data_IF_121055349643
#
_entry.id   IF_121055349643
#
_cell.length_a   1.000
_cell.length_b   1.000
_cell.length_c   1.000
_cell.angle_alpha   90.00
_cell.angle_beta   90.00
_cell.angle_gamma   90.00
#
_symmetry.space_group_name_H-M   'P 1'
#
loop_
_entity.id
_entity.type
_entity.pdbx_description
1 polymer ?
#
# COMPACT_ATOMS: atom_id res chain seq x y z
N UNK A 1 13.17 16.72 2.45
CA UNK A 1 13.06 16.52 2.61
C UNK A 1 13.37 16.24 2.61
N UNK A 2 13.33 15.59 2.83
CA UNK A 2 14.07 15.10 2.54
C UNK A 2 13.79 14.12 2.86
N UNK A 3 13.98 14.21 2.62
CA UNK A 3 13.86 12.87 2.72
C UNK A 3 14.47 12.70 2.09
N UNK A 4 13.90 12.46 2.24
CA UNK A 4 13.57 11.84 1.56
C UNK A 4 13.79 11.78 0.78
N UNK A 5 14.71 12.54 1.03
CA UNK A 5 15.34 12.10 -0.06
C UNK A 5 15.42 10.76 -0.68
N UNK A 6 15.77 10.02 0.10
CA UNK A 6 15.75 8.59 0.16
C UNK A 6 14.13 8.28 0.18
N UNK A 7 13.56 9.37 0.19
CA UNK A 7 11.94 8.67 0.31
C UNK A 7 11.68 8.89 -1.13
N UNK A 8 10.61 8.21 -1.02
CA UNK A 8 10.06 7.45 -2.94
C UNK A 8 8.90 8.47 -2.63
N UNK A 9 9.41 8.77 -4.36
CA UNK A 9 8.64 9.93 -5.34
C UNK A 9 7.03 9.03 -4.63
N UNK A 10 6.01 9.95 -4.27
CA UNK A 10 4.83 9.13 -4.32
C UNK A 10 4.28 8.70 -5.67
N UNK A 11 4.44 9.07 -6.70
CA UNK A 11 3.97 9.16 -8.04
C UNK A 11 4.44 7.63 -8.46
N UNK A 12 5.82 7.22 -8.18
CA UNK A 12 6.34 5.77 -8.58
C UNK A 12 6.21 5.25 -7.71
N UNK A 13 5.00 5.00 -7.49
CA UNK A 13 4.28 3.56 -6.36
C UNK A 13 3.05 3.25 -6.97
N UNK A 14 2.33 4.50 -7.66
CA UNK A 14 1.35 4.29 -8.43
C UNK A 14 1.61 3.14 -9.24
N UNK A 15 0.14 2.17 -9.20
CA UNK A 15 0.60 1.27 -10.49
C UNK A 15 1.22 0.09 -10.09
N UNK A 16 2.25 0.17 -9.11
CA UNK A 16 3.26 -0.99 -8.93
C UNK A 16 2.24 -1.79 -8.34
N UNK A 17 2.66 -3.20 -8.56
CA UNK A 17 1.72 -4.25 -7.84
C UNK A 17 2.04 -4.23 -6.16
N UNK A 18 1.22 -5.22 -5.92
CA UNK A 18 1.66 -5.59 -4.74
C UNK A 18 1.19 -6.52 -4.18
N UNK A 19 2.58 -7.16 -3.65
CA UNK A 19 2.43 -8.66 -3.52
C UNK A 19 3.25 -8.47 -1.41
N UNK A 20 2.01 -10.30 -1.29
CA UNK A 20 2.70 -10.30 0.38
C UNK A 20 4.41 -10.64 -0.29
N UNK A 21 4.68 -10.83 1.51
CA UNK A 21 6.18 -11.59 1.79
C UNK A 21 6.36 -13.09 1.57
N UNK A 22 4.90 -13.37 1.16
CA UNK A 22 4.60 -14.82 0.77
C UNK A 22 4.76 -15.13 -1.03
N UNK A 23 4.70 -13.60 -1.48
CA UNK A 23 4.29 -13.75 -2.91
C UNK A 23 2.93 -13.84 -3.49
N UNK A 24 1.84 -13.61 -2.71
CA UNK A 24 0.61 -13.85 -3.58
C UNK A 24 0.50 -11.80 -3.36
N UNK A 25 -0.74 -12.16 -4.59
CA UNK A 25 -1.01 -10.61 -5.16
C UNK A 25 -2.14 -10.34 -4.10
N UNK A 26 -2.14 -8.84 -4.01
CA UNK A 26 -3.41 -8.13 -3.61
C UNK A 26 -3.67 -7.30 -4.57
N UNK A 27 -2.93 -6.72 -5.61
CA UNK A 27 -3.95 -5.71 -6.53
C UNK A 27 -2.41 -4.86 -7.11
N UNK A 28 -2.59 -3.86 -7.22
CA UNK A 28 -1.75 -2.61 -7.35
C UNK A 28 -2.16 -1.60 -6.82
N UNK A 29 -1.32 -0.25 -6.65
CA UNK A 29 -1.21 0.37 -6.09
C UNK A 29 -2.24 1.68 -6.77
N UNK A 30 -3.55 2.15 -6.67
CA UNK A 30 -4.36 2.97 -6.98
C UNK A 30 -4.48 4.60 -6.46
N UNK A 31 -3.89 4.27 -4.88
CA UNK A 31 -3.86 6.18 -4.74
C UNK A 31 -3.29 5.69 -3.13
N UNK A 32 -3.18 6.75 -2.66
CA UNK A 32 -2.17 6.74 -1.39
C UNK A 32 -2.93 8.15 -1.15
N UNK A 33 -3.05 7.65 1.00
CA UNK A 33 -2.99 8.55 1.62
C UNK A 33 -2.32 9.07 2.88
N UNK A 34 -2.79 10.48 2.93
CA UNK A 34 -0.93 11.45 3.13
C UNK A 34 -1.62 11.81 4.52
N UNK A 35 -0.87 11.98 6.12
CA UNK A 35 -1.40 13.02 6.91
C UNK A 35 -1.15 14.58 6.64
N UNK A 36 -2.10 15.03 6.65
CA UNK A 36 -2.46 16.57 6.18
C UNK A 36 -1.34 17.31 6.72
N UNK A 37 -0.85 17.13 7.98
CA UNK A 37 0.29 18.13 9.05
C UNK A 37 1.67 17.71 8.03
N UNK A 38 2.02 16.59 8.27
CA UNK A 38 3.32 16.27 8.57
C UNK A 38 3.51 15.43 6.75
N UNK A 39 2.92 15.60 6.19
CA UNK A 39 2.81 14.79 4.78
C UNK A 39 3.44 13.15 4.72
N UNK A 40 3.33 13.06 5.96
CA UNK A 40 3.55 11.03 5.78
C UNK A 40 2.17 10.74 4.93
N UNK A 41 3.36 9.30 4.32
CA UNK A 41 2.30 8.15 3.69
C UNK A 41 1.75 7.81 5.15
N UNK A 42 0.24 7.03 5.18
CA UNK A 42 -0.56 6.75 5.75
C UNK A 42 -1.02 5.32 5.17
N UNK A 43 -1.41 5.29 4.11
CA UNK A 43 -2.47 4.20 3.53
C UNK A 43 -1.74 4.14 2.10
N UNK A 44 -2.11 3.03 1.65
CA UNK A 44 -1.81 2.56 0.28
C UNK A 44 -3.18 1.88 0.12
N UNK A 45 -4.04 2.75 -1.18
CA UNK A 45 -5.20 2.23 -1.85
C UNK A 45 -5.00 1.76 -2.18
N UNK A 46 -5.46 0.20 -2.23
CA UNK A 46 -5.61 -1.14 -3.27
C UNK A 46 -6.46 -0.72 -4.59
N UNK A 47 -5.91 -1.10 -5.90
CA UNK A 47 -6.91 -0.65 -6.62
C UNK A 47 -6.90 -2.42 -7.53
N UNK A 48 -7.74 -3.16 -7.72
CA UNK A 48 -8.43 -4.08 -8.60
C UNK A 48 -7.91 -5.51 -7.71
N UNK A 49 -8.61 -5.27 -6.34
CA UNK A 49 -7.78 -6.10 -5.58
C UNK A 49 -8.26 -7.58 -6.02
N UNK A 50 -7.51 -8.70 -5.62
CA UNK A 50 -7.20 -10.13 -5.95
C UNK A 50 -8.17 -10.44 -4.71
N UNK A 51 -9.03 -11.60 -5.19
CA UNK A 51 -9.70 -12.61 -4.42
C UNK A 51 -8.97 -12.68 -3.51
N UNK A 52 -7.82 -12.72 -2.94
CA UNK A 52 -6.98 -13.24 -1.69
C UNK A 52 -6.58 -11.59 -1.27
N UNK A 53 -6.67 -10.58 -1.50
CA UNK A 53 -6.54 -9.85 -0.58
C UNK A 53 -8.48 -9.15 -0.35
N UNK A 54 -9.61 -9.57 -0.71
CA UNK A 54 -10.66 -9.09 -0.71
C UNK A 54 -11.26 -10.23 0.67
N UNK A 55 -10.48 -11.49 0.93
CA UNK A 55 -10.55 -12.09 1.59
C UNK A 55 -10.59 -12.41 2.86
N UNK A 56 -9.21 -11.11 3.27
CA UNK A 56 -9.08 -10.56 4.23
C UNK A 56 -9.75 -9.51 4.98
N UNK A 57 -10.84 -9.03 4.47
CA UNK A 57 -11.38 -8.03 5.11
C UNK A 57 -10.56 -6.73 5.86
N UNK A 58 -9.73 -6.31 4.51
CA UNK A 58 -9.41 -5.58 5.35
C UNK A 58 -9.99 -4.09 5.40
N UNK A 59 -9.27 -2.78 6.09
CA UNK A 59 -10.07 -1.65 6.41
C UNK A 59 -10.69 -1.18 4.44
N UNK A 60 -11.34 -0.48 4.55
CA UNK A 60 -12.05 -0.01 3.03
C UNK A 60 -11.97 1.41 3.25
N UNK A 61 -11.96 2.68 2.03
CA UNK A 61 -12.16 3.58 2.21
C UNK A 61 -13.58 3.83 1.66
N UNK A 62 -14.05 5.49 1.01
CA UNK A 62 -14.99 5.83 0.89
C UNK A 62 -16.04 5.04 -0.27
N UNK A 63 -15.22 4.66 -1.02
CA UNK A 63 -15.56 3.55 -2.58
C UNK A 63 -14.94 2.44 -2.50
N UNK A 64 -14.74 1.97 -1.12
CA UNK A 64 -14.80 0.08 -0.88
C UNK A 64 -13.72 -0.27 -1.76
N UNK A 65 -12.41 0.17 -1.61
CA UNK A 65 -11.31 0.09 -2.11
C UNK A 65 -10.18 -0.49 -0.67
N UNK A 66 -9.70 -1.70 -0.42
CA UNK A 66 -8.75 -1.96 0.74
C UNK A 66 -7.66 -0.83 0.45
N UNK A 67 -7.22 -0.97 2.05
CA UNK A 67 -6.38 -0.04 2.54
C UNK A 67 -5.43 -0.41 3.21
N UNK A 68 -4.04 -0.44 3.10
CA UNK A 68 -3.06 -1.19 3.64
C UNK A 68 -2.52 0.16 4.46
N UNK A 69 -2.28 -0.13 5.03
CA UNK A 69 -1.20 0.75 6.26
C UNK A 69 0.46 0.96 5.91
N UNK A 70 0.43 1.95 5.43
CA UNK A 70 1.96 2.04 5.54
C UNK A 70 2.86 1.36 6.46
N UNK A 71 2.96 1.28 7.95
CA UNK A 71 3.47 0.54 8.69
C UNK A 71 3.70 -0.88 7.81
N UNK A 72 2.56 -1.59 7.25
CA UNK A 72 2.82 -2.97 6.97
C UNK A 72 4.00 -2.80 5.91
N UNK A 73 4.02 -2.06 4.95
CA UNK A 73 4.94 -2.23 3.47
C UNK A 73 6.35 -2.47 4.43
N UNK A 74 7.07 -3.66 3.68
CA UNK A 74 8.50 -3.78 4.30
C UNK A 74 9.40 -3.49 3.08
N UNK A 75 8.89 -3.45 1.92
CA UNK A 75 9.38 -3.12 1.03
C UNK A 75 9.55 -3.05 -0.32
N UNK A 76 9.64 -1.73 -1.13
CA UNK A 76 9.33 -1.24 -1.95
C UNK A 76 10.79 -1.38 -3.51
N UNK A 77 10.03 -1.44 -4.26
CA UNK A 77 11.32 -1.42 -5.67
C UNK A 77 10.54 -1.70 -6.75
N UNK A 78 10.11 -3.27 -7.70
CA UNK A 78 9.73 -2.95 -8.72
C UNK A 78 7.96 -2.98 -8.13
N UNK A 79 8.27 -3.97 -7.02
CA UNK A 79 6.96 -4.39 -6.34
C UNK A 79 6.85 -3.72 -4.67
N UNK A 80 5.98 -3.10 -4.24
CA UNK A 80 5.54 -3.21 -3.18
C UNK A 80 5.34 -4.43 -2.14
N UNK A 81 6.12 -4.93 -1.42
CA UNK A 81 6.07 -5.67 -0.48
C UNK A 81 5.57 -5.94 0.54
N UNK A 82 4.36 -6.00 1.48
CA UNK A 82 3.28 -6.07 3.04
C UNK A 82 3.81 -7.63 3.45
N UNK A 83 3.42 -7.30 4.75
CA UNK A 83 3.79 -8.35 5.62
C UNK A 83 2.44 -8.19 6.23
N UNK A 84 1.80 -9.52 5.64
CA UNK A 84 -0.19 -9.93 5.85
C UNK A 84 -0.07 -9.79 7.59
N UNK A 85 0.74 -9.98 8.44
CA UNK A 85 0.45 -10.33 9.98
C UNK A 85 0.43 -8.98 10.24
N UNK A 86 1.39 -8.14 9.50
CA UNK A 86 0.50 -6.47 10.44
C UNK A 86 -0.64 -5.82 9.42
N UNK A 87 -1.15 -6.81 8.88
CA UNK A 87 -2.58 -5.75 8.39
C UNK A 87 -3.75 -6.62 9.27
N UNK A 88 -3.71 -8.14 8.94
CA UNK A 88 -4.41 -9.12 9.93
C UNK A 88 -4.23 -8.68 11.35
#
# INVERSE_FOLDING_TARGET
>A
MATDDKKYNSRQLLGKLIVTKTGKRFGEVGDLTFETRTGELIHVVVRNPTGYCEGLELEKDKTGNPLIPFTAVVAVGDFIVVAEEEII
#
